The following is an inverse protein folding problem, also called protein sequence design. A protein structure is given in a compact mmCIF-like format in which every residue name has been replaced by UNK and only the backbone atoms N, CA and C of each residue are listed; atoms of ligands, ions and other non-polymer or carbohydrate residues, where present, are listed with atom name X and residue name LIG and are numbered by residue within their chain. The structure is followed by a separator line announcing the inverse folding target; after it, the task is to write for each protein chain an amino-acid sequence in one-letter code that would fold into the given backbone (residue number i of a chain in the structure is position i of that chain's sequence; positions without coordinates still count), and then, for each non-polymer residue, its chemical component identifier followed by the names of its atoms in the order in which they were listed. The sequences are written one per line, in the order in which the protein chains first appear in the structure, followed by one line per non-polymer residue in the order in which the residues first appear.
data_IF_102291716801
#
_entry.id   IF_102291716801
#
_cell.length_a   1.000
_cell.length_b   1.000
_cell.length_c   1.000
_cell.angle_alpha   90.00
_cell.angle_beta   90.00
_cell.angle_gamma   90.00
#
_symmetry.space_group_name_H-M   'P 1'
#
loop_
_entity.id
_entity.type
_entity.pdbx_description
1 polymer ?
#
# COMPACT_ATOMS: atom_id res chain seq x y z
N UNK A 1 -21.67 -5.70 5.50
CA UNK A 1 -20.39 -5.56 6.34
C UNK A 1 -20.80 -5.21 8.11
N UNK A 2 -19.98 -5.67 9.44
CA UNK A 2 -20.29 -5.34 10.17
C UNK A 2 -19.72 -4.58 10.49
N UNK A 3 -19.60 -3.53 11.72
CA UNK A 3 -19.08 -2.27 12.49
C UNK A 3 -17.65 -3.01 12.78
N UNK A 4 -17.26 -4.29 13.30
CA UNK A 4 -16.59 -4.57 13.70
C UNK A 4 -15.24 -5.12 12.77
N UNK A 5 -15.86 -5.55 11.33
CA UNK A 5 -15.44 -6.03 10.26
C UNK A 5 -14.57 -4.25 9.88
N UNK A 6 -15.76 -3.51 9.75
CA UNK A 6 -15.51 -2.36 9.05
C UNK A 6 -14.17 -1.62 9.92
N UNK A 7 -14.29 -1.66 10.49
CA UNK A 7 -13.01 -1.40 11.91
C UNK A 7 -11.79 -1.74 11.51
N UNK A 8 -12.14 -3.09 11.93
CA UNK A 8 -10.59 -3.83 11.33
C UNK A 8 -10.31 -3.69 9.79
N UNK A 9 -10.87 -3.32 9.02
CA UNK A 9 -10.25 -2.98 7.57
C UNK A 9 -10.01 -1.72 7.44
N UNK A 10 -10.60 -0.76 8.25
CA UNK A 10 -10.37 0.72 8.24
C UNK A 10 -8.67 1.40 8.88
N UNK A 11 -8.44 0.07 10.31
CA UNK A 11 -7.16 -0.27 10.47
C UNK A 11 -6.09 -0.54 9.37
N UNK A 12 -6.54 -1.72 8.70
CA UNK A 12 -5.41 -2.27 8.36
C UNK A 12 -5.25 -1.04 7.00
N UNK A 13 -5.98 -0.52 6.03
CA UNK A 13 -5.91 0.25 5.30
C UNK A 13 -4.85 1.61 5.54
N UNK A 14 -5.40 1.90 7.38
CA UNK A 14 -4.39 3.11 7.80
C UNK A 14 -2.64 2.58 7.59
N UNK A 15 -2.52 1.26 8.34
CA UNK A 15 -1.10 0.88 8.42
C UNK A 15 -0.57 0.88 7.26
N UNK A 16 -1.52 0.47 5.71
CA UNK A 16 -1.12 0.40 4.60
C UNK A 16 -0.53 1.62 3.94
N UNK A 17 -1.06 3.06 4.64
CA UNK A 17 -0.73 3.82 3.94
C UNK A 17 0.72 3.93 4.49
N UNK A 18 0.88 4.17 6.09
CA UNK A 18 1.98 3.93 6.49
C UNK A 18 3.20 3.33 5.97
N UNK A 19 3.10 2.12 5.67
CA UNK A 19 3.97 1.22 5.39
C UNK A 19 4.45 1.80 3.72
N UNK A 20 3.28 2.37 2.96
CA UNK A 20 3.62 2.45 1.30
C UNK A 20 4.42 3.76 1.87
N UNK A 21 4.16 4.67 2.56
CA UNK A 21 5.24 5.92 2.25
C UNK A 21 6.44 5.54 3.00
N UNK A 22 6.69 4.33 3.91
CA UNK A 22 8.19 3.81 3.97
C UNK A 22 8.44 2.90 2.84
N UNK A 23 7.71 2.29 2.39
CA UNK A 23 8.27 1.95 1.01
C UNK A 23 8.66 2.48 0.24
N UNK A 24 8.35 4.03 -0.17
CA UNK A 24 8.17 4.63 -1.03
C UNK A 24 9.95 5.37 -1.26
N UNK A 25 10.13 5.90 0.31
CA UNK A 25 11.50 6.20 1.14
C UNK A 25 12.57 5.37 0.36
N UNK A 26 11.96 3.99 1.11
CA UNK A 26 13.11 3.08 0.48
C UNK A 26 13.94 2.81 -0.64
N UNK A 27 12.23 2.74 -1.66
CA UNK A 27 12.89 2.79 -2.81
C UNK A 27 13.48 3.66 -3.97
N UNK A 28 13.46 5.12 -3.26
CA UNK A 28 13.82 6.47 -3.66
C UNK A 28 15.51 6.24 -3.03
N UNK A 29 16.51 5.46 -2.28
CA UNK A 29 17.59 4.77 -2.04
C UNK A 29 18.32 4.08 -2.57
N UNK A 30 16.96 3.34 -3.58
CA UNK A 30 17.59 1.85 -4.23
C UNK A 30 18.64 2.64 -5.52
N UNK A 31 19.62 1.98 -5.58
CA UNK A 31 21.00 2.67 -6.96
C UNK A 31 20.14 1.73 -7.58
N UNK A 32 19.89 0.22 -7.60
CA UNK A 32 19.37 -0.16 -8.85
C UNK A 32 18.24 -0.22 -9.45
N UNK A 33 18.88 -0.14 -11.14
CA UNK A 33 17.40 0.63 -11.30
C UNK A 33 16.57 -0.57 -12.08
N UNK A 34 16.95 -1.95 -11.54
CA UNK A 34 15.91 -2.57 -12.66
C UNK A 34 14.99 -2.92 -11.13
N UNK A 35 16.10 -3.25 -10.26
CA UNK A 35 15.16 -3.83 -8.56
C UNK A 35 14.64 -2.25 -8.41
N UNK A 36 14.44 -1.33 -8.33
CA UNK A 36 13.62 0.11 -8.32
C UNK A 36 12.60 0.00 -9.30
N UNK A 37 12.88 0.05 -10.43
CA UNK A 37 11.46 -0.32 -11.37
C UNK A 37 10.94 -1.73 -11.06
N UNK A 38 10.88 -3.14 -10.27
CA UNK A 38 10.49 -3.84 -9.79
C UNK A 38 9.60 -3.27 -8.94
N UNK A 39 10.12 -2.95 -8.20
CA UNK A 39 9.43 -2.16 -6.40
C UNK A 39 8.31 -1.55 -6.71
N UNK A 40 8.84 -0.39 -7.78
CA UNK A 40 7.93 0.74 -8.09
C UNK A 40 6.88 -0.16 -8.95
N UNK A 41 6.68 -1.00 -9.28
CA UNK A 41 5.49 -1.48 -9.95
C UNK A 41 4.60 -2.44 -8.86
N UNK A 42 5.35 -3.17 -8.12
CA UNK A 42 4.59 -3.82 -7.13
C UNK A 42 3.98 -2.96 -6.05
N UNK A 43 4.28 -1.70 -5.58
CA UNK A 43 3.89 -0.54 -5.11
C UNK A 43 2.63 -0.29 -5.64
N UNK A 44 2.56 0.00 -6.85
CA UNK A 44 1.64 0.58 -7.77
C UNK A 44 -0.14 -0.65 -7.59
N UNK A 45 0.91 -1.54 -7.75
CA UNK A 45 -0.57 -2.62 -7.78
C UNK A 45 -0.80 -2.59 -6.28
N UNK A 46 0.11 -2.65 -5.26
CA UNK A 46 -0.81 -2.91 -4.17
C UNK A 46 -1.70 -1.67 -3.46
N UNK A 47 -1.35 -0.29 -4.10
CA UNK A 47 -2.01 0.95 -4.12
C UNK A 47 -3.39 0.44 -4.94
N UNK A 48 -3.40 0.13 -6.26
CA UNK A 48 -4.82 0.15 -6.50
C UNK A 48 -5.36 -1.09 -5.93
N UNK A 49 -4.92 -2.70 -5.16
CA UNK A 49 -5.62 -3.06 -4.75
C UNK A 49 -6.06 -2.45 -3.91
N UNK A 50 -5.40 -1.87 -2.78
CA UNK A 50 -6.14 -1.08 -1.40
C UNK A 50 -6.99 0.10 -1.68
N UNK A 51 -7.26 0.26 -3.10
CA UNK A 51 -7.96 2.03 -3.63
C UNK A 51 -9.24 0.66 -3.57
N UNK A 52 -9.93 -0.32 -4.16
CA UNK A 52 -10.49 -1.04 -4.33
C UNK A 52 -11.02 -1.54 -2.84
N UNK A 53 -10.51 -1.82 -2.13
CA UNK A 53 -10.53 -1.95 -0.30
C UNK A 53 -11.77 -0.88 -0.38
N UNK A 54 -10.89 0.38 -0.52
CA UNK A 54 -11.75 1.86 -0.24
C UNK A 54 -13.14 1.98 -0.32
N UNK A 55 -13.09 1.32 -1.60
CA UNK A 55 -15.03 1.37 -2.07
C UNK A 55 -15.31 0.74 -0.97
N UNK A 56 -15.18 -0.12 -0.26
CA UNK A 56 -16.03 -1.13 0.52
C UNK A 56 -16.79 -0.85 1.81
N UNK A 57 -15.66 0.64 1.98
CA UNK A 57 -15.77 0.96 3.50
C UNK A 57 -17.00 2.58 3.16
#
# INVERSE_FOLDING_TARGET
MSPKELNYLEDALGHEKILTAQCRQAVANLTDPDLKNFVQQMLQKHQELCAQFYQLV
#
